data_IF_444730279137
#
_entry.id   IF_444730279137
#
_cell.length_a   1.000
_cell.length_b   1.000
_cell.length_c   1.000
_cell.angle_alpha   90.00
_cell.angle_beta   90.00
_cell.angle_gamma   90.00
#
_symmetry.space_group_name_H-M   'P 1'
#
loop_
_entity.id
_entity.type
_entity.pdbx_description
1 polymer ?
#
# COMPACT_ATOMS: atom_id res chain seq x y z
N UNK A 1 18.99 -3.09 -2.75
CA UNK A 1 17.36 -2.79 -3.17
C UNK A 1 17.41 -3.25 -4.32
N UNK A 2 16.54 -4.23 -5.05
CA UNK A 2 15.69 -4.18 -6.02
C UNK A 2 14.75 -3.03 -6.81
N UNK A 3 14.49 -2.95 -7.94
CA UNK A 3 13.90 -1.68 -8.36
C UNK A 3 12.94 -2.23 -9.34
N UNK A 4 11.89 -2.34 -9.51
CA UNK A 4 10.74 -2.90 -10.24
C UNK A 4 9.75 -1.90 -10.80
N UNK A 5 8.96 -2.31 -12.27
CA UNK A 5 8.62 -1.28 -12.99
C UNK A 5 6.80 -1.06 -12.30
N UNK A 6 6.67 -0.04 -12.44
CA UNK A 6 5.41 0.29 -11.82
C UNK A 6 4.47 -0.05 -12.98
N UNK A 7 3.88 -1.27 -12.42
CA UNK A 7 2.95 -1.75 -13.78
C UNK A 7 3.56 -1.38 -15.19
N UNK A 8 2.65 -1.35 -15.83
CA UNK A 8 2.71 -1.00 -17.37
C UNK A 8 4.17 0.05 -17.58
N UNK A 9 4.27 0.78 -16.81
CA UNK A 9 4.75 2.21 -16.75
C UNK A 9 6.49 1.83 -17.08
N UNK A 10 7.17 3.25 -17.65
CA UNK A 10 8.48 3.14 -17.34
C UNK A 10 8.96 3.20 -16.33
N UNK A 11 8.39 3.67 -14.80
CA UNK A 11 8.89 3.92 -13.89
C UNK A 11 9.02 3.30 -12.99
N UNK A 12 10.46 3.02 -12.43
CA UNK A 12 11.33 2.37 -11.53
C UNK A 12 11.10 2.78 -10.22
N UNK A 13 10.24 1.83 -9.13
CA UNK A 13 10.05 2.02 -8.01
C UNK A 13 11.07 0.76 -7.01
N UNK A 14 11.50 1.48 -5.75
CA UNK A 14 11.84 -0.02 -4.97
C UNK A 14 11.21 -0.96 -4.66
N UNK A 15 11.66 -1.92 -4.50
CA UNK A 15 10.79 -3.15 -4.47
C UNK A 15 9.97 -3.15 -2.55
N UNK A 16 10.98 -2.24 -1.65
CA UNK A 16 10.15 -1.91 -0.73
C UNK A 16 10.34 -0.07 -0.75
N UNK A 17 9.03 -0.06 -0.29
CA UNK A 17 8.43 1.96 0.00
C UNK A 17 8.68 2.11 1.46
N UNK A 18 8.74 3.32 1.74
CA UNK A 18 7.99 4.08 3.00
C UNK A 18 7.22 4.42 3.70
N UNK A 19 6.23 4.24 4.23
CA UNK A 19 4.77 4.22 4.29
C UNK A 19 5.16 5.43 5.64
N UNK A 20 4.18 6.82 5.49
CA UNK A 20 4.59 7.92 6.29
C UNK A 20 3.05 8.22 7.10
N UNK A 21 2.70 7.23 7.22
CA UNK A 21 1.18 7.17 8.39
C UNK A 21 1.30 6.85 9.49
N UNK A 22 2.59 7.17 9.95
CA UNK A 22 3.24 7.17 11.57
C UNK A 22 3.72 8.82 11.43
N UNK A 23 3.84 9.72 10.54
CA UNK A 23 3.88 10.83 10.95
C UNK A 23 2.92 11.89 11.39
N UNK A 24 3.54 13.02 12.32
CA UNK A 24 2.48 13.84 13.04
C UNK A 24 1.37 13.54 14.19
N UNK A 25 0.80 12.44 14.17
CA UNK A 25 0.25 12.11 14.90
C UNK A 25 -1.00 12.96 15.95
N UNK A 26 -1.72 13.53 14.34
CA UNK A 26 -2.36 14.56 15.35
C UNK A 26 -3.75 14.24 16.27
N UNK A 27 -4.53 12.67 15.79
CA UNK A 27 -5.25 12.34 16.78
C UNK A 27 -5.13 11.45 17.70
N UNK A 28 -5.78 10.55 18.41
CA UNK A 28 -5.72 9.05 18.97
C UNK A 28 -5.30 8.24 17.54
N UNK A 29 -6.12 7.82 16.80
CA UNK A 29 -6.10 6.88 15.58
C UNK A 29 -4.89 6.96 15.31
N UNK A 30 -4.47 8.41 14.99
CA UNK A 30 -3.09 8.83 14.16
C UNK A 30 -1.78 8.36 15.21
N UNK A 31 -1.90 8.94 16.69
CA UNK A 31 -1.21 8.55 17.54
C UNK A 31 -1.24 6.98 17.76
N UNK A 32 -1.98 5.99 17.31
CA UNK A 32 -1.58 4.57 17.50
C UNK A 32 -0.49 4.10 16.92
N UNK A 33 -1.01 4.73 15.44
CA UNK A 33 0.56 4.20 14.53
C UNK A 33 1.77 5.28 14.41
N UNK A 34 1.65 6.44 15.17
CA UNK A 34 3.08 7.03 15.11
C UNK A 34 2.82 8.37 16.03
N UNK A 35 4.16 9.43 15.93
CA UNK A 35 3.78 10.48 16.24
C UNK A 35 5.36 11.10 15.97
N UNK A 36 6.03 10.63 14.79
CA UNK A 36 7.27 11.28 14.28
C UNK A 36 7.63 12.16 13.35
N UNK A 37 8.09 12.82 13.97
CA UNK A 37 8.33 14.90 13.81
C UNK A 37 9.52 15.17 12.87
N UNK A 38 9.79 15.93 12.55
CA UNK A 38 10.31 16.14 11.21
C UNK A 38 12.06 16.15 11.10
N UNK A 39 12.62 16.02 12.57
CA UNK A 39 14.20 15.54 12.48
C UNK A 39 13.96 13.85 12.41
N UNK A 40 13.10 13.24 13.11
CA UNK A 40 13.35 11.79 12.87
C UNK A 40 12.88 11.61 11.72
N UNK A 41 11.87 11.90 11.04
CA UNK A 41 11.58 11.66 9.83
C UNK A 41 12.58 11.86 8.45
N UNK A 42 13.53 12.59 9.01
CA UNK A 42 15.25 13.06 7.81
C UNK A 42 15.70 11.75 8.37
N UNK A 43 16.16 11.39 9.42
CA UNK A 43 17.08 10.17 10.07
C UNK A 43 16.47 8.72 9.77
N UNK A 44 15.34 8.57 9.61
CA UNK A 44 14.46 7.78 8.72
C UNK A 44 14.29 7.66 7.41
N UNK A 45 14.34 8.77 7.10
CA UNK A 45 14.05 8.65 5.29
C UNK A 45 15.56 8.76 4.87
N UNK A 46 16.66 8.92 5.65
CA UNK A 46 18.28 8.78 5.13
C UNK A 46 18.60 7.67 5.14
N UNK A 47 18.09 6.59 6.30
CA UNK A 47 18.34 5.56 6.11
C UNK A 47 17.46 4.49 4.95
N UNK A 48 16.40 5.04 4.16
CA UNK A 48 15.89 4.62 3.51
C UNK A 48 16.91 5.03 2.15
N UNK A 49 16.78 6.26 1.67
CA UNK A 49 17.94 6.41 1.01
C UNK A 49 19.11 5.68 0.75
N UNK A 50 19.91 5.29 2.09
CA UNK A 50 21.25 4.40 1.93
C UNK A 50 21.09 3.19 1.74
N UNK A 51 19.52 2.46 2.01
CA UNK A 51 19.19 1.36 1.75
C UNK A 51 18.90 1.26 -0.07
N UNK A 52 18.83 1.91 -0.46
CA UNK A 52 18.10 2.28 -1.49
C UNK A 52 16.71 2.52 -1.82
N UNK A 53 15.44 2.80 -1.17
CA UNK A 53 14.25 3.33 -1.12
C UNK A 53 13.78 4.51 -1.63
N UNK A 54 13.34 4.46 -3.23
CA UNK A 54 13.04 5.86 -3.77
C UNK A 54 11.62 6.28 -3.63
N UNK A 55 10.35 5.55 -3.16
CA UNK A 55 9.20 5.64 -2.84
C UNK A 55 8.60 6.15 -1.59
N UNK A 56 8.41 7.17 -1.37
CA UNK A 56 7.42 7.80 -0.53
C UNK A 56 6.09 7.38 -0.01
N UNK A 57 5.37 7.22 0.63
CA UNK A 57 4.13 7.16 0.57
C UNK A 57 3.15 7.69 1.29
N UNK A 58 2.39 8.54 1.54
CA UNK A 58 1.46 9.55 2.10
C UNK A 58 -0.20 9.59 1.88
N UNK A 59 -0.83 10.73 2.67
CA UNK A 59 -2.00 11.02 2.25
C UNK A 59 -2.28 12.15 2.32
N UNK A 60 -3.14 12.92 2.25
CA UNK A 60 -4.17 13.98 2.47
C UNK A 60 -4.78 14.32 4.02
N UNK A 61 -4.97 13.11 4.05
CA UNK A 61 -6.19 12.62 5.28
C UNK A 61 -5.17 12.43 6.15
N UNK A 62 -3.77 12.22 6.02
CA UNK A 62 -2.67 11.56 7.10
C UNK A 62 -2.38 12.89 8.42
N UNK A 63 -2.83 12.19 9.63
CA UNK A 63 -2.90 12.96 10.76
C UNK A 63 -3.27 14.88 10.40
N UNK A 64 -4.36 14.61 9.63
CA UNK A 64 -5.03 16.09 9.01
C UNK A 64 -4.20 16.77 8.11
N UNK A 65 -3.17 16.27 7.16
CA UNK A 65 -2.36 16.71 6.75
C UNK A 65 -1.19 17.15 7.28
N UNK A 66 -0.49 16.67 8.01
CA UNK A 66 0.45 16.44 9.61
C UNK A 66 1.31 15.75 8.18
N UNK A 67 1.03 14.56 8.06
CA UNK A 67 1.80 13.88 7.46
C UNK A 67 2.77 14.00 6.30
N UNK A 68 2.27 14.97 5.46
CA UNK A 68 2.62 15.40 3.83
C UNK A 68 3.26 16.87 4.55
N UNK A 69 3.35 17.32 6.00
CA UNK A 69 3.96 18.69 5.92
C UNK A 69 5.35 18.10 6.64
N UNK A 70 5.02 17.07 7.66
CA UNK A 70 6.66 16.31 8.02
C UNK A 70 7.58 15.63 6.81
N UNK A 71 6.63 15.21 5.67
CA UNK A 71 7.40 14.39 4.85
C UNK A 71 8.06 15.68 3.78
N UNK A 72 7.28 16.44 3.42
CA UNK A 72 7.98 17.85 2.94
C UNK A 72 9.14 18.31 3.22
N UNK A 73 9.60 18.60 4.81
CA UNK A 73 10.30 19.50 5.43
C UNK A 73 11.90 18.79 5.84
N UNK A 74 11.03 17.20 5.48
CA UNK A 74 12.34 16.03 6.02
C UNK A 74 12.78 15.86 4.45
N UNK A 75 11.99 16.20 3.32
CA UNK A 75 12.85 15.80 1.82
C UNK A 75 13.15 17.44 1.30
N UNK A 76 13.40 18.70 1.87
CA UNK A 76 13.62 19.62 1.70
C UNK A 76 15.65 19.21 1.29
N UNK A 77 15.74 19.66 0.54
CA UNK A 77 17.29 19.64 -0.57
C UNK A 77 17.39 18.33 -1.42
N UNK A 78 16.59 17.41 -0.95
CA UNK A 78 16.28 15.67 -1.33
C UNK A 78 14.89 15.50 -2.48
N UNK A 79 14.36 16.47 -2.97
CA UNK A 79 13.24 16.12 -3.38
C UNK A 79 13.42 15.08 -4.98
N UNK A 80 14.45 15.64 -5.71
CA UNK A 80 14.58 14.93 -7.06
C UNK A 80 15.30 13.91 -6.71
N UNK A 81 15.45 13.29 -5.53
CA UNK A 81 15.79 11.63 -5.39
C UNK A 81 15.16 11.09 -4.85
N UNK A 82 13.56 11.31 -4.17
CA UNK A 82 12.14 10.83 -3.96
C UNK A 82 11.40 10.81 -4.98
N UNK A 83 10.47 9.99 -5.16
CA UNK A 83 9.07 9.83 -5.50
C UNK A 83 8.26 9.76 -4.77
N UNK A 84 7.39 10.54 -4.68
CA UNK A 84 6.22 10.89 -3.54
C UNK A 84 5.21 10.51 -4.28
N UNK A 85 4.43 9.83 -3.07
CA UNK A 85 2.79 9.14 -3.55
C UNK A 85 2.03 9.58 -2.70
N UNK A 86 1.06 10.38 -3.14
CA UNK A 86 -0.07 10.61 -2.37
C UNK A 86 -1.27 10.20 -2.65
N UNK A 87 -2.41 10.54 -1.63
CA UNK A 87 -3.58 10.42 -2.04
C UNK A 87 -4.64 11.38 -1.86
N UNK A 88 -5.56 11.31 -2.41
CA UNK A 88 -7.03 12.08 -1.60
C UNK A 88 -8.68 11.52 -1.96
N UNK A 89 -10.01 11.71 -1.08
CA UNK A 89 -10.54 11.05 -1.44
C UNK A 89 -11.70 11.53 -0.10
N UNK A 90 -10.59 10.84 1.02
CA UNK A 90 -11.29 10.88 2.05
C UNK A 90 -11.61 11.91 2.44
N UNK A 91 -12.57 12.21 3.90
CA UNK A 91 -12.97 13.60 4.42
C UNK A 91 -11.59 14.30 4.76
N UNK A 92 -11.63 15.85 4.46
CA UNK A 92 -10.65 16.30 5.14
C UNK A 92 -11.15 17.74 5.94
N UNK A 93 -12.28 17.79 5.82
CA UNK A 93 -12.55 18.79 6.94
C UNK A 93 -14.37 18.52 6.69
N UNK A 94 -15.09 18.88 7.84
CA UNK A 94 -16.61 19.05 8.05
C UNK A 94 -17.42 20.04 6.86
N UNK A 95 -18.66 19.54 6.33
CA UNK A 95 -19.14 20.02 5.05
C UNK A 95 -19.30 19.51 3.91
N UNK A 96 -19.74 20.15 2.25
CA UNK A 96 -20.33 19.61 1.23
C UNK A 96 -18.65 19.86 0.63
N UNK A 97 -18.42 19.06 -0.17
CA UNK A 97 -17.10 19.12 -1.35
C UNK A 97 -16.22 18.93 -0.74
N UNK A 98 -15.88 18.76 0.60
CA UNK A 98 -14.13 18.22 1.45
C UNK A 98 -13.91 16.79 1.28
N UNK A 99 -14.84 15.69 0.43
CA UNK A 99 -14.81 14.51 0.12
C UNK A 99 -14.90 14.29 -1.38
N UNK A 100 -14.92 12.81 -1.53
CA UNK A 100 -14.66 12.23 -2.35
C UNK A 100 -13.79 13.05 -4.22
N UNK A 101 -14.52 12.27 -5.05
CA UNK A 101 -13.71 12.72 -6.78
C UNK A 101 -14.09 13.80 -7.14
N UNK A 102 -14.98 14.56 -6.99
CA UNK A 102 -15.22 15.20 -7.86
C UNK A 102 -14.31 16.47 -7.90
N UNK A 103 -14.74 17.42 -9.68
CA UNK A 103 -13.53 17.78 -9.84
C UNK A 103 -13.08 19.50 -9.28
N UNK A 104 -14.15 19.53 -8.29
CA UNK A 104 -13.87 20.75 -7.63
C UNK A 104 -13.24 20.26 -6.06
N UNK A 105 -13.50 18.98 -5.70
CA UNK A 105 -12.47 18.14 -4.36
C UNK A 105 -11.20 18.08 -4.63
N UNK A 106 -11.07 17.39 -6.13
CA UNK A 106 -9.51 16.39 -6.56
C UNK A 106 -8.55 17.77 -7.01
N UNK A 107 -9.03 18.53 -7.36
CA UNK A 107 -8.00 19.80 -7.93
C UNK A 107 -7.85 20.55 -6.32
N UNK A 108 -8.82 21.01 -5.38
CA UNK A 108 -8.58 21.62 -4.06
C UNK A 108 -7.55 20.65 -3.31
N UNK A 109 -8.21 19.32 -3.53
CA UNK A 109 -6.81 18.11 -2.61
C UNK A 109 -5.15 18.63 -3.22
N UNK A 110 -5.01 18.10 -4.44
CA UNK A 110 -4.06 18.41 -5.30
C UNK A 110 -3.38 19.65 -4.34
N UNK A 111 -3.85 20.63 -5.05
CA UNK A 111 -3.07 21.82 -4.73
C UNK A 111 -2.75 22.28 -3.05
N UNK A 112 -3.60 21.48 -2.09
CA UNK A 112 -3.36 21.43 -0.89
C UNK A 112 -2.23 20.78 -0.74
N UNK A 113 -2.42 19.21 -1.18
CA UNK A 113 -0.98 18.76 -0.92
C UNK A 113 0.19 18.73 -1.74
N UNK A 114 0.60 19.72 -3.14
CA UNK A 114 1.49 20.34 -2.91
C UNK A 114 1.96 21.57 -2.24
N UNK A 115 1.27 22.34 -1.82
CA UNK A 115 1.63 23.33 -0.81
C UNK A 115 2.20 22.59 0.69
N UNK A 116 1.47 21.69 1.02
CA UNK A 116 2.26 20.69 2.46
C UNK A 116 3.48 20.19 2.00
N UNK A 117 3.66 19.32 1.34
CA UNK A 117 4.99 18.57 0.48
C UNK A 117 6.15 19.77 -0.12
N UNK A 118 5.51 20.85 -0.20
CA UNK A 118 6.46 22.03 -0.56
C UNK A 118 7.00 21.87 -1.89
N UNK A 119 6.26 21.44 -2.88
CA UNK A 119 6.88 20.79 -4.38
C UNK A 119 5.75 21.68 -5.65
N UNK A 120 6.50 21.39 -6.22
CA UNK A 120 5.32 21.65 -7.73
C UNK A 120 4.72 20.22 -8.38
N UNK A 121 5.26 19.07 -8.15
CA UNK A 121 4.59 18.33 -8.58
C UNK A 121 4.74 17.20 -7.40
N UNK A 122 3.48 15.80 -8.30
CA UNK A 122 3.59 14.65 -7.45
C UNK A 122 3.75 13.85 -8.54
N UNK A 123 4.64 12.38 -7.76
CA UNK A 123 5.09 11.54 -9.19
C UNK A 123 4.04 10.35 -9.13
N UNK A 124 3.14 10.23 -7.70
CA UNK A 124 2.57 9.54 -8.19
C UNK A 124 1.06 9.96 -7.34
N UNK A 125 -0.20 10.39 -8.01
CA UNK A 125 -1.38 10.35 -7.10
C UNK A 125 -2.40 9.66 -7.53
N UNK A 126 -3.15 9.14 -6.04
CA UNK A 126 -3.98 7.94 -6.25
C UNK A 126 -5.41 8.64 -5.41
N UNK A 127 -6.05 8.06 -6.34
CA UNK A 127 -7.95 8.31 -5.59
C UNK A 127 -7.28 7.35 -4.51
N UNK A 128 -7.86 7.64 -2.99
CA UNK A 128 -7.72 6.96 -1.55
C UNK A 128 -8.87 5.69 -1.29
N UNK A 129 -9.90 5.55 -2.19
CA UNK A 129 -10.98 4.96 -2.40
C UNK A 129 -11.64 5.67 -3.92
N UNK A 130 -12.65 4.54 -4.12
CA UNK A 130 -14.11 5.01 -5.02
C UNK A 130 -15.01 5.29 -4.86
N UNK A 131 -15.13 6.93 -5.85
CA UNK A 131 -16.30 7.60 -4.84
C UNK A 131 -17.47 7.05 -6.45
N UNK A 132 -18.63 6.27 -5.73
CA UNK A 132 -19.82 5.90 -6.67
C UNK A 132 -20.72 7.08 -6.83
N UNK A 133 -20.54 8.62 -6.31
CA UNK A 133 -21.48 9.25 -6.50
C UNK A 133 -21.20 10.06 -7.95
N UNK A 134 -19.64 10.23 -7.77
CA UNK A 134 -19.35 11.20 -9.23
C UNK A 134 -18.86 10.07 -9.93
N UNK A 135 -19.40 10.90 -11.49
CA UNK A 135 -19.53 10.40 -12.66
C UNK A 135 -17.52 10.02 -13.01
N UNK A 136 -17.36 8.46 -13.64
CA UNK A 136 -15.90 7.95 -13.30
C UNK A 136 -15.17 8.97 -14.87
N UNK A 137 -16.15 9.10 -16.03
CA UNK A 137 -15.50 10.11 -17.15
C UNK A 137 -15.17 11.72 -16.22
N UNK A 138 -15.90 11.94 -14.95
CA UNK A 138 -15.57 13.83 -14.26
C UNK A 138 -14.45 13.28 -13.82
N UNK A 139 -14.11 11.96 -13.09
CA UNK A 139 -12.72 11.84 -12.62
C UNK A 139 -11.66 11.31 -13.33
N UNK A 140 -11.75 10.67 -14.60
CA UNK A 140 -10.95 10.25 -15.08
C UNK A 140 -10.17 11.73 -16.38
N UNK A 141 -11.07 12.63 -16.62
CA UNK A 141 -10.76 13.80 -17.25
C UNK A 141 -9.91 14.59 -16.60
N UNK A 142 -10.25 14.51 -15.26
CA UNK A 142 -9.79 15.89 -14.07
C UNK A 142 -8.59 15.29 -13.66
N UNK A 143 -8.40 13.72 -13.41
CA UNK A 143 -6.49 13.35 -13.25
C UNK A 143 -5.74 13.21 -14.26
N UNK A 144 -6.18 13.17 -15.80
CA UNK A 144 -5.54 13.22 -17.23
C UNK A 144 -4.94 14.80 -17.27
N UNK A 145 -6.00 15.89 -16.80
CA UNK A 145 -5.69 17.33 -16.49
C UNK A 145 -4.33 17.43 -15.98
N UNK A 146 -4.12 17.02 -14.67
CA UNK A 146 -3.34 16.71 -13.28
C UNK A 146 -1.97 16.45 -14.39
N UNK A 147 -1.92 15.19 -15.56
CA UNK A 147 -0.59 14.88 -15.49
C UNK A 147 -0.48 15.58 -16.81
N UNK A 148 -1.49 16.24 -17.49
CA UNK A 148 -1.35 17.18 -19.13
C UNK A 148 -0.82 18.82 -18.60
N UNK A 149 -1.42 19.25 -17.26
CA UNK A 149 -0.74 20.03 -16.71
C UNK A 149 0.53 20.14 -15.67
N UNK A 150 1.47 18.86 -15.90
CA UNK A 150 2.54 18.38 -15.21
C UNK A 150 2.61 18.46 -13.72
N UNK A 151 1.57 18.25 -13.12
CA UNK A 151 2.02 18.64 -11.69
C UNK A 151 1.47 17.34 -10.77
N UNK A 152 0.68 16.43 -11.68
CA UNK A 152 1.17 14.60 -11.41
C UNK A 152 1.65 14.31 -12.65
N UNK A 153 2.63 13.41 -12.72
CA UNK A 153 3.51 12.30 -13.20
C UNK A 153 2.46 11.50 -13.60
N UNK A 154 2.05 10.53 -12.49
CA UNK A 154 1.67 8.81 -12.87
C UNK A 154 -0.01 9.04 -11.74
N UNK A 155 -0.64 8.07 -12.57
CA UNK A 155 -2.01 8.44 -11.64
C UNK A 155 -2.40 6.96 -10.89
N UNK A 156 -2.97 6.61 -9.76
CA UNK A 156 -3.14 5.20 -9.30
C UNK A 156 -4.28 5.47 -8.79
N UNK A 157 -5.22 4.34 -8.72
CA UNK A 157 -6.12 3.95 -7.55
C UNK A 157 -5.48 3.24 -6.65
N UNK A 158 -6.61 3.34 -5.17
CA UNK A 158 -6.25 2.09 -4.06
C UNK A 158 -7.53 2.21 -3.88
N UNK A 159 -8.02 0.80 -3.10
CA UNK A 159 -9.26 0.31 -2.20
C UNK A 159 -10.58 0.04 -3.21
N UNK A 160 -9.92 0.37 -4.91
CA UNK A 160 -11.30 -0.55 -5.78
C UNK A 160 -11.40 -1.94 -5.76
N UNK A 161 -12.72 -2.24 -6.03
CA UNK A 161 -12.70 -3.43 -6.43
C UNK A 161 -12.29 -3.72 -8.07
N UNK A 162 -12.61 -5.00 -8.62
CA UNK A 162 -11.88 -5.26 -9.65
C UNK A 162 -12.71 -4.76 -11.06
N UNK A 163 -14.37 -4.24 -10.75
CA UNK A 163 -15.00 -3.52 -11.78
C UNK A 163 -14.93 -2.15 -11.62
N UNK A 164 -14.45 -1.49 -10.50
CA UNK A 164 -14.07 -0.21 -10.50
C UNK A 164 -13.12 -0.09 -11.23
N UNK A 165 -12.06 -0.63 -10.99
CA UNK A 165 -11.02 -0.90 -11.82
C UNK A 165 -10.89 -0.69 -13.53
N UNK A 166 -11.44 -1.93 -13.69
CA UNK A 166 -11.97 -1.99 -15.18
C UNK A 166 -13.10 -1.13 -15.55
N UNK A 167 -13.70 -0.40 -14.94
CA UNK A 167 -14.69 0.20 -15.65
C UNK A 167 -13.67 1.91 -15.59
N UNK A 168 -12.68 2.12 -15.02
CA UNK A 168 -12.07 3.30 -14.73
C UNK A 168 -11.09 3.20 -15.82
N UNK A 169 -10.09 2.04 -16.08
CA UNK A 169 -9.45 1.89 -17.11
C UNK A 169 -9.96 2.07 -18.64
N UNK A 170 -11.48 1.36 -19.05
CA UNK A 170 -12.13 1.05 -20.27
C UNK A 170 -12.68 2.80 -20.46
N UNK A 171 -13.05 3.46 -19.32
CA UNK A 171 -13.23 4.74 -19.95
C UNK A 171 -12.15 5.99 -20.15
N UNK A 172 -10.93 5.68 -19.64
CA UNK A 172 -9.83 6.15 -19.83
C UNK A 172 -9.29 5.64 -21.78
N UNK A 173 -9.56 4.62 -21.32
CA UNK A 173 -8.83 3.97 -23.26
C UNK A 173 -9.94 4.45 -23.92
N UNK A 174 -11.41 4.78 -24.32
CA UNK A 174 -12.39 5.42 -24.79
C UNK A 174 -11.93 6.58 -25.41
N UNK A 175 -11.58 8.03 -24.10
CA UNK A 175 -11.31 8.59 -24.26
C UNK A 175 -9.86 8.95 -24.64
N UNK A 176 -8.49 8.40 -24.52
CA UNK A 176 -7.43 8.51 -24.81
C UNK A 176 -7.12 9.09 -24.10
N UNK A 177 -7.23 8.85 -22.73
CA UNK A 177 -6.64 9.37 -21.13
C UNK A 177 -5.41 8.92 -20.77
N UNK A 178 -4.85 9.16 -19.77
CA UNK A 178 -4.01 8.96 -18.76
C UNK A 178 -4.69 7.53 -17.98
N UNK A 179 -4.08 6.40 -18.41
CA UNK A 179 -4.91 5.03 -17.34
C UNK A 179 -4.06 5.26 -16.02
N UNK A 180 -4.60 4.37 -15.40
CA UNK A 180 -3.76 4.11 -13.48
C UNK A 180 -2.60 3.13 -14.41
N UNK A 181 -1.81 3.78 -13.85
CA UNK A 181 -0.37 2.51 -13.38
C UNK A 181 -0.40 1.51 -12.63
N UNK A 182 -1.09 1.34 -11.42
CA UNK A 182 -0.71 1.48 -10.33
C UNK A 182 -2.24 1.27 -9.63
N UNK A 183 -2.59 -0.21 -8.94
CA UNK A 183 -3.26 -0.19 -7.48
C UNK A 183 -2.91 -0.25 -5.95
N UNK A 184 -3.05 0.73 -4.91
CA UNK A 184 -2.83 -0.15 -3.80
C UNK A 184 -3.58 -0.32 -3.17
N UNK A 185 -3.47 -1.50 -2.77
CA UNK A 185 -4.05 -2.63 -2.30
C UNK A 185 -3.44 -3.21 -1.12
N UNK A 186 -4.76 -3.50 0.07
CA UNK A 186 -4.62 -4.43 1.30
C UNK A 186 -3.73 -5.67 0.44
N UNK A 187 -3.21 -6.60 0.64
CA UNK A 187 -2.19 -7.35 0.83
C UNK A 187 -1.17 -8.34 1.76
N UNK A 188 -1.68 -9.37 2.54
CA UNK A 188 -0.84 -9.95 3.34
C UNK A 188 -1.10 -11.60 3.61
N UNK A 189 -0.66 -11.99 4.39
CA UNK A 189 -0.34 -13.81 4.38
C UNK A 189 -2.04 -13.64 5.12
N UNK A 190 -2.33 -13.04 5.68
CA UNK A 190 -4.08 -13.07 6.77
C UNK A 190 -4.97 -12.25 5.53
N UNK A 191 -4.93 -12.07 4.68
CA UNK A 191 -5.74 -11.08 3.72
C UNK A 191 -5.20 -11.76 2.16
N UNK A 192 -5.61 -12.41 1.50
CA UNK A 192 -5.19 -12.94 0.35
C UNK A 192 -6.68 -12.60 -0.47
N UNK A 193 -7.35 -12.40 -0.32
CA UNK A 193 -8.50 -11.39 -1.27
C UNK A 193 -8.12 -10.84 -2.52
N UNK A 194 -7.13 -10.24 -2.28
CA UNK A 194 -6.12 -9.62 -4.01
C UNK A 194 -6.30 -10.45 -4.70
N UNK A 195 -5.78 -11.66 -4.42
CA UNK A 195 -5.38 -12.71 -5.29
C UNK A 195 -6.66 -13.55 -6.56
N UNK A 196 -8.09 -13.11 -5.74
CA UNK A 196 -9.15 -13.76 -6.62
C UNK A 196 -9.25 -13.00 -7.90
N UNK A 197 -9.05 -11.49 -8.18
CA UNK A 197 -9.84 -10.86 -8.81
C UNK A 197 -8.70 -9.96 -9.73
N UNK A 198 -8.33 -8.83 -8.18
CA UNK A 198 -7.14 -7.64 -8.40
C UNK A 198 -5.96 -8.23 -9.20
N UNK A 199 -5.45 -9.06 -8.75
CA UNK A 199 -4.05 -9.66 -9.01
C UNK A 199 -4.17 -10.09 -10.29
N UNK A 200 -5.14 -11.51 -10.91
CA UNK A 200 -5.11 -11.31 -12.39
C UNK A 200 -5.78 -10.07 -13.39
N UNK A 201 -6.25 -9.27 -12.73
CA UNK A 201 -6.78 -8.08 -13.34
C UNK A 201 -5.61 -6.98 -13.81
N UNK A 202 -4.84 -7.10 -12.52
CA UNK A 202 -3.53 -6.32 -12.73
C UNK A 202 -2.27 -6.60 -13.73
N UNK A 203 -2.44 -8.26 -13.87
CA UNK A 203 -1.59 -8.95 -15.17
C UNK A 203 -2.21 -8.61 -16.54
N UNK A 204 -3.35 -8.42 -16.40
CA UNK A 204 -4.13 -8.27 -17.74
C UNK A 204 -4.20 -7.20 -18.00
N UNK A 205 -4.12 -5.89 -17.24
CA UNK A 205 -4.41 -4.84 -17.77
C UNK A 205 -2.96 -4.02 -17.43
N UNK A 206 -1.95 -4.84 -16.76
CA UNK A 206 -0.41 -4.44 -16.44
C UNK A 206 -0.79 -3.09 -15.47
N UNK A 207 -1.45 -3.64 -14.17
CA UNK A 207 -1.40 -2.57 -13.24
C UNK A 207 -0.76 -2.86 -11.99
N UNK A 208 0.15 -2.31 -11.34
CA UNK A 208 0.97 -2.87 -11.03
C UNK A 208 0.65 -2.79 -9.53
N UNK A 209 0.68 -3.26 -8.27
CA UNK A 209 0.33 -3.39 -6.89
C UNK A 209 1.50 -2.89 -5.86
N UNK A 210 1.13 -1.75 -4.89
CA UNK A 210 1.63 -0.91 -4.04
C UNK A 210 0.63 -1.97 -2.78
N UNK A 211 1.70 -2.25 -2.31
CA UNK A 211 0.95 -3.48 -1.24
C UNK A 211 0.73 -2.45 0.33
N UNK A 212 -0.16 -1.99 0.63
CA UNK A 212 0.08 -1.42 2.14
C UNK A 212 -0.38 -2.23 2.90
N UNK A 213 -0.06 -2.09 4.47
CA UNK A 213 -0.68 -2.92 5.51
C UNK A 213 -0.43 -4.59 5.22
N UNK A 214 1.13 -4.83 4.84
CA UNK A 214 1.40 -6.07 4.88
C UNK A 214 1.79 -7.06 5.72
N UNK A 215 2.19 -6.29 6.95
CA UNK A 215 2.10 -7.23 7.74
C UNK A 215 0.67 -7.29 8.91
N UNK A 216 -0.56 -7.21 8.20
CA UNK A 216 -1.78 -7.66 8.79
C UNK A 216 -1.93 -6.67 9.83
N UNK A 217 -1.97 -5.24 9.70
CA UNK A 217 -2.26 -4.32 10.70
C UNK A 217 -1.52 -4.58 11.84
N UNK A 218 -0.10 -5.02 11.90
CA UNK A 218 0.55 -5.14 12.60
C UNK A 218 0.60 -6.66 13.44
N UNK A 219 -0.18 -7.38 13.37
CA UNK A 219 -0.71 -8.76 13.46
C UNK A 219 0.70 -9.58 13.45
N UNK A 220 0.85 -9.47 11.68
CA UNK A 220 2.19 -10.61 11.53
C UNK A 220 3.26 -10.06 11.79
N UNK A 221 3.93 -9.03 13.14
CA UNK A 221 4.95 -8.64 13.28
C UNK A 221 6.14 -9.50 14.17
N UNK A 222 5.60 -10.91 14.74
CA UNK A 222 5.91 -11.82 15.38
C UNK A 222 6.08 -11.40 17.12
N UNK A 223 4.89 -10.42 17.44
CA UNK A 223 5.11 -10.42 18.42
C UNK A 223 3.55 -10.93 19.16
N UNK A 224 2.37 -11.84 18.55
CA UNK A 224 1.16 -12.21 18.85
C UNK A 224 1.78 -13.40 18.71
N UNK A 225 0.94 -14.43 19.55
CA UNK A 225 1.45 -16.04 19.75
C UNK A 225 -0.01 -17.02 20.82
N UNK A 226 -0.45 -17.71 20.04
CA UNK A 226 -1.23 -18.14 20.94
C UNK A 226 -1.93 -17.77 22.45
N UNK A 227 -2.58 -18.02 22.84
CA UNK A 227 -2.44 -18.39 24.34
C UNK A 227 -2.03 -17.36 25.32
N UNK A 228 -0.99 -15.98 24.56
CA UNK A 228 -0.64 -14.87 25.23
C UNK A 228 -1.06 -13.33 25.01
N UNK A 229 -1.11 -12.68 26.34
CA UNK A 229 -2.24 -11.60 25.74
C UNK A 229 -1.85 -10.56 24.62
N UNK A 230 -2.06 -9.86 24.34
CA UNK A 230 -1.65 -8.84 23.12
C UNK A 230 -0.60 -7.68 24.13
N UNK A 231 0.49 -7.64 23.54
CA UNK A 231 1.19 -6.41 23.87
C UNK A 231 1.08 -4.87 24.22
N UNK A 232 1.41 -4.91 25.21
CA UNK A 232 1.16 -3.62 25.79
C UNK A 232 0.95 -2.87 24.91
N UNK A 233 2.45 -2.52 23.97
CA UNK A 233 2.24 -0.99 23.12
C UNK A 233 1.97 -1.83 21.83
N UNK A 234 0.50 -1.74 21.82
CA UNK A 234 0.23 -2.68 20.00
C UNK A 234 -0.98 -1.42 19.94
N UNK A 235 -0.93 -0.81 18.78
CA UNK A 235 -2.05 -0.15 18.10
C UNK A 235 -3.00 -0.93 17.66
N UNK A 236 -3.55 -2.00 18.08
CA UNK A 236 -4.72 -3.37 18.28
C UNK A 236 -5.74 -2.84 19.31
N UNK A 237 -5.11 -2.28 20.09
CA UNK A 237 -5.79 -1.54 21.19
C UNK A 237 -6.70 -0.77 20.84
N UNK A 238 -6.47 0.50 20.03
CA UNK A 238 -6.71 1.41 19.70
C UNK A 238 -7.66 1.52 18.21
N UNK A 239 -6.98 0.65 16.99
CA UNK A 239 -7.47 0.52 16.03
C UNK A 239 -7.97 -0.74 14.92
N UNK A 240 -7.93 -1.87 15.94
CA UNK A 240 -8.18 -3.57 15.61
C UNK A 240 -9.45 -3.62 15.09
N UNK A 241 -10.76 -2.41 15.00
CA UNK A 241 -12.04 -2.64 14.42
C UNK A 241 -11.49 -1.81 12.78
N UNK A 242 -10.74 -0.81 13.04
CA UNK A 242 -10.46 -0.37 11.47
C UNK A 242 -9.43 -1.26 10.65
N UNK A 243 -8.80 -2.27 11.43
CA UNK A 243 -7.67 -3.30 10.40
C UNK A 243 -9.27 -4.36 9.40
N UNK A 244 -8.24 -4.90 9.26
CA UNK A 244 -8.99 -6.53 8.73
C UNK A 244 -9.59 -7.40 9.54
N UNK A 245 -10.36 -7.77 9.60
CA UNK A 245 -11.39 -8.81 10.58
C UNK A 245 -10.95 -9.96 10.43
N UNK A 246 -10.18 -11.20 11.92
CA UNK A 246 -9.10 -12.24 11.63
C UNK A 246 -9.67 -12.81 12.12
N UNK A 247 -9.83 -14.27 12.31
CA UNK A 247 -10.05 -15.50 12.84
C UNK A 247 -9.18 -15.81 13.90
N UNK A 248 -9.38 -15.67 15.37
CA UNK A 248 -7.98 -15.86 16.03
C UNK A 248 -7.30 -17.55 15.49
N UNK A 249 -8.17 -18.51 15.31
CA UNK A 249 -7.54 -19.93 15.16
C UNK A 249 -6.66 -19.66 13.46
N UNK A 250 -6.98 -19.14 13.13
CA UNK A 250 -6.31 -18.71 11.43
C UNK A 250 -5.52 -17.75 11.61
N UNK A 251 -5.23 -16.64 12.30
CA UNK A 251 -4.29 -16.09 12.51
C UNK A 251 -3.01 -16.84 13.28
N UNK A 252 -3.56 -17.69 14.05
CA UNK A 252 -2.16 -18.53 14.74
C UNK A 252 -1.29 -19.92 14.29
N UNK A 253 -2.45 -20.28 13.50
CA UNK A 253 -1.78 -20.96 12.10
C UNK A 253 -0.59 -20.22 11.20
N UNK A 254 -1.12 -19.26 10.91
CA UNK A 254 -0.44 -18.51 10.05
C UNK A 254 0.85 -18.07 10.94
N UNK A 255 0.55 -17.79 11.69
CA UNK A 255 1.87 -16.81 12.70
C UNK A 255 2.77 -18.06 13.00
N UNK A 256 2.13 -19.45 13.39
CA UNK A 256 3.25 -20.79 13.54
C UNK A 256 3.89 -21.08 12.28
N UNK A 257 3.23 -21.27 11.29
CA UNK A 257 3.43 -21.19 9.97
C UNK A 257 5.08 -20.41 10.06
N UNK A 258 4.57 -19.14 9.72
CA UNK A 258 5.63 -18.15 9.97
C UNK A 258 6.73 -18.22 10.88
N UNK A 259 6.84 -18.31 12.15
CA UNK A 259 8.13 -19.34 13.10
C UNK A 259 8.47 -20.13 12.63
N UNK A 260 8.15 -21.16 12.11
CA UNK A 260 8.51 -21.92 11.80
C UNK A 260 9.70 -21.50 10.62
N UNK A 261 8.92 -20.94 9.60
CA UNK A 261 9.87 -20.80 8.58
C UNK A 261 10.99 -19.82 9.03
N UNK A 262 10.64 -18.55 9.92
CA UNK A 262 11.89 -17.77 10.44
C UNK A 262 13.15 -18.61 11.00
N UNK A 263 13.01 -19.62 12.10
CA UNK A 263 13.82 -20.70 12.35
C UNK A 263 14.60 -21.45 11.19
N UNK A 264 14.35 -21.55 10.52
CA UNK A 264 14.31 -22.10 9.13
C UNK A 264 15.34 -21.42 8.37
N UNK A 265 15.11 -20.16 7.99
CA UNK A 265 16.14 -19.23 7.43
C UNK A 265 16.79 -18.47 7.98
N UNK A 266 17.09 -18.14 9.44
CA UNK A 266 17.65 -17.30 10.47
C UNK A 266 16.96 -15.84 10.25
N UNK A 267 15.69 -15.60 9.48
CA UNK A 267 15.08 -14.02 9.73
C UNK A 267 14.47 -13.75 10.64
N UNK A 268 13.62 -12.73 10.79
CA UNK A 268 12.65 -12.51 11.39
C UNK A 268 11.51 -12.53 11.13
N UNK A 269 10.44 -13.33 11.53
CA UNK A 269 8.69 -13.45 11.33
C UNK A 269 8.26 -12.10 10.53
N UNK A 270 8.37 -11.04 10.34
CA UNK A 270 8.00 -9.65 9.85
C UNK A 270 9.46 -9.98 8.61
N UNK A 271 10.40 -10.08 8.49
CA UNK A 271 11.14 -10.11 7.47
C UNK A 271 10.55 -11.15 6.11
N UNK A 272 10.19 -12.70 7.04
CA UNK A 272 9.51 -13.62 5.85
C UNK A 272 8.35 -13.43 5.57
N UNK A 273 7.07 -12.43 6.23
CA UNK A 273 6.03 -12.39 5.86
C UNK A 273 6.30 -11.30 4.72
N UNK A 274 7.26 -10.04 4.76
CA UNK A 274 7.41 -9.52 3.79
C UNK A 274 8.06 -9.77 2.50
N UNK A 275 9.06 -10.73 2.70
CA UNK A 275 9.47 -11.65 1.48
C UNK A 275 8.70 -12.24 0.81
N UNK A 276 7.71 -12.84 1.24
CA UNK A 276 6.79 -14.08 0.63
C UNK A 276 5.80 -13.00 -0.33
N UNK A 277 5.66 -12.25 0.19
CA UNK A 277 4.74 -10.44 -0.53
C UNK A 277 5.60 -10.05 -1.77
N UNK A 278 7.30 -9.88 -1.32
CA UNK A 278 8.10 -9.58 -2.65
C UNK A 278 7.95 -10.56 -3.13
N UNK A 279 7.61 -11.95 -3.73
CA UNK A 279 7.81 -12.95 -5.10
C UNK A 279 6.23 -12.89 -5.08
N UNK A 280 5.53 -12.33 -5.27
CA UNK A 280 3.85 -12.00 -5.52
C UNK A 280 4.03 -11.88 -6.72
N UNK A 281 3.36 -12.00 -7.91
CA UNK A 281 3.13 -11.05 -9.43
C UNK A 281 2.62 -10.07 -8.89
N UNK A 282 2.75 -8.99 -10.04
CA UNK A 282 2.39 -7.63 -9.87
C UNK A 282 2.98 -6.98 -8.59
N UNK A 283 3.61 -7.40 -7.30
CA UNK A 283 3.72 -6.61 -6.63
C UNK A 283 5.28 -5.55 -7.00
N UNK A 284 4.80 -4.41 -7.32
CA UNK A 284 5.63 -3.87 -7.62
C UNK A 284 6.83 -2.72 -6.27
N UNK A 285 5.88 -2.85 -5.36
CA UNK A 285 6.81 -1.90 -4.07
C UNK A 285 5.73 -2.63 -2.77
N UNK A 286 6.08 -3.18 -1.64
CA UNK A 286 5.59 -3.27 -0.77
C UNK A 286 5.40 -1.87 0.63
N UNK A 287 4.71 -0.69 1.11
CA UNK A 287 4.39 -0.15 1.76
C UNK A 287 5.32 -0.51 3.19
N UNK A 288 6.18 -0.46 3.83
CA UNK A 288 6.48 -0.16 5.33
C UNK A 288 6.64 0.54 5.91
N UNK A 289 5.71 0.82 7.20
CA UNK A 289 5.82 1.71 8.07
C UNK A 289 7.04 1.27 9.15
N UNK A 290 7.62 2.47 9.54
CA UNK A 290 8.15 2.37 10.88
C UNK A 290 8.70 3.33 11.94
N UNK A 291 8.07 3.21 13.42
CA UNK A 291 8.18 4.66 14.39
C UNK A 291 9.22 4.76 14.91
N UNK A 292 10.54 3.88 14.49
CA UNK A 292 11.85 4.12 15.03
C UNK A 292 12.50 3.35 13.95
N UNK A 293 14.01 3.57 13.71
CA UNK A 293 15.25 3.23 13.13
C UNK A 293 15.20 2.01 13.24
N UNK A 294 15.52 1.07 14.11
CA UNK A 294 15.43 -0.33 14.26
C UNK A 294 14.00 -1.02 13.28
N UNK A 295 12.46 -0.62 13.70
CA UNK A 295 11.79 -1.77 12.82
C UNK A 295 11.99 -1.17 11.66
N UNK A 296 12.41 0.07 11.06
CA UNK A 296 12.92 0.47 9.70
C UNK A 296 14.15 -0.31 9.06
N UNK A 297 15.13 -0.56 9.89
CA UNK A 297 16.06 -1.57 9.32
C UNK A 297 15.70 -3.15 9.64
N UNK A 298 14.90 -3.21 10.50
CA UNK A 298 14.84 -4.65 10.36
C UNK A 298 13.78 -4.98 9.40
N UNK A 299 12.37 -4.54 8.77
CA UNK A 299 11.44 -4.38 7.64
C UNK A 299 12.38 -4.30 6.18
N UNK A 300 13.29 -3.19 6.13
CA UNK A 300 14.41 -3.42 5.29
C UNK A 300 15.05 -4.61 4.61
N UNK A 301 15.30 -4.92 6.04
CA UNK A 301 15.96 -6.38 5.85
C UNK A 301 14.98 -7.88 5.50
N UNK A 302 14.02 -7.69 4.67
CA UNK A 302 13.46 -8.58 4.09
C UNK A 302 13.78 -8.31 2.89
N UNK A 303 14.51 -8.10 1.74
CA UNK A 303 14.62 -7.87 0.70
C UNK A 303 16.27 -8.48 0.50
N UNK A 304 16.66 -8.47 -0.59
CA UNK A 304 17.83 -8.85 -1.15
C UNK A 304 18.44 -10.54 -0.54
N UNK A 305 16.78 -11.73 -0.51
CA UNK A 305 17.24 -13.25 -0.22
C UNK A 305 15.82 -12.99 -0.62
N UNK A 306 15.52 -14.67 -0.96
CA UNK A 306 14.20 -15.21 -1.16
C UNK A 306 14.17 -16.24 -0.32
N UNK A 307 12.69 -16.92 -0.04
CA UNK A 307 12.08 -17.77 0.49
C UNK A 307 12.09 -18.77 -0.94
N UNK A 308 13.08 -19.93 -0.10
CA UNK A 308 12.81 -21.61 -1.14
C UNK A 308 11.33 -21.70 -1.50
N UNK A 309 10.91 -22.42 -2.73
CA UNK A 309 9.49 -22.87 -3.26
C UNK A 309 8.98 -23.41 -1.81
N UNK A 310 9.67 -24.37 -1.18
CA UNK A 310 8.83 -25.18 -0.41
C UNK A 310 8.34 -24.25 1.23
N UNK A 311 9.11 -23.44 1.33
CA UNK A 311 9.25 -22.30 2.26
C UNK A 311 7.83 -21.46 1.90
N UNK A 312 7.90 -20.96 0.59
CA UNK A 312 6.68 -20.32 -0.09
C UNK A 312 5.40 -21.64 0.03
N UNK A 313 5.33 -22.59 -0.04
CA UNK A 313 4.43 -23.29 -0.35
C UNK A 313 3.85 -23.89 1.32
N UNK A 314 4.66 -23.30 2.29
CA UNK A 314 4.17 -23.71 3.29
C UNK A 314 3.39 -22.67 4.11
N UNK A 315 3.91 -21.43 3.53
CA UNK A 315 2.91 -20.01 4.42
C UNK A 315 1.62 -20.40 3.37
N UNK A 316 1.65 -20.72 2.43
CA UNK A 316 0.22 -20.43 1.12
C UNK A 316 -0.52 -21.48 1.61
N UNK A 317 -0.28 -22.81 1.96
CA UNK A 317 -0.88 -23.75 3.04
C UNK A 317 -1.74 -23.19 3.91
N UNK A 318 -0.72 -22.45 4.92
CA UNK A 318 -1.03 -21.92 6.36
C UNK A 318 -2.19 -21.01 6.56
N UNK A 319 -1.81 -20.09 4.99
CA UNK A 319 -2.47 -18.76 4.53
C UNK A 319 -3.65 -19.09 3.54
N UNK A 320 -3.87 -20.03 3.21
CA UNK A 320 -5.13 -20.75 2.44
C UNK A 320 -6.82 -20.45 2.67
N UNK A 321 -7.41 -19.01 2.00
CA UNK A 321 -8.77 -19.04 2.46
C UNK A 321 -9.80 -20.00 1.68
N UNK A 322 -10.99 -19.65 2.14
CA UNK A 322 -12.02 -19.99 0.81
C UNK A 322 -12.23 -18.92 0.28
N UNK A 323 -12.61 -18.90 -1.18
CA UNK A 323 -12.44 -17.70 -2.05
C UNK A 323 -14.20 -17.45 -2.13
N UNK A 324 -14.49 -16.34 -2.37
CA UNK A 324 -16.03 -15.97 -2.60
C UNK A 324 -16.62 -16.75 -4.44
N UNK A 325 -17.94 -16.61 -4.22
CA UNK A 325 -18.42 -17.04 -5.44
C UNK A 325 -17.82 -15.43 -5.90
N UNK A 326 -17.75 -15.88 -7.43
CA UNK A 326 -17.57 -16.92 -8.42
C UNK A 326 -16.26 -17.48 -8.57
N UNK A 327 -15.43 -17.12 -7.49
CA UNK A 327 -13.81 -17.34 -7.55
C UNK A 327 -13.92 -19.17 -7.03
N UNK A 328 -14.44 -19.59 -5.92
CA UNK A 328 -14.35 -21.09 -5.82
C UNK A 328 -14.65 -21.80 -7.17
N UNK A 329 -16.02 -21.63 -7.94
CA UNK A 329 -16.14 -22.00 -8.71
C UNK A 329 -15.75 -21.66 -9.83
N UNK A 330 -15.02 -20.94 -10.38
CA UNK A 330 -13.84 -21.09 -11.58
C UNK A 330 -12.60 -22.07 -11.07
N UNK A 331 -12.09 -21.91 -10.20
CA UNK A 331 -11.00 -22.60 -9.51
C UNK A 331 -11.24 -24.09 -9.69
N UNK A 332 -12.81 -24.21 -9.15
CA UNK A 332 -12.86 -25.93 -9.32
C UNK A 332 -13.50 -26.39 -10.65
N UNK A 333 -13.88 -25.67 -11.72
CA UNK A 333 -14.61 -25.86 -13.02
C UNK A 333 -13.48 -25.64 -14.05
N UNK A 334 -13.08 -24.68 -13.86
CA UNK A 334 -12.05 -23.56 -15.14
C UNK A 334 -10.75 -23.86 -14.77
N UNK A 335 -10.27 -23.99 -13.73
CA UNK A 335 -9.13 -23.82 -13.46
C UNK A 335 -7.80 -24.20 -14.68
N UNK A 336 -8.35 -24.75 -15.64
CA UNK A 336 -7.50 -24.49 -16.83
C UNK A 336 -7.20 -23.98 -18.03
N UNK A 337 -8.70 -23.22 -18.18
CA UNK A 337 -8.74 -22.12 -18.83
C UNK A 337 -8.97 -20.78 -18.09
N UNK A 338 -8.64 -21.06 -16.59
CA UNK A 338 -8.78 -19.49 -15.89
C UNK A 338 -7.41 -20.02 -15.02
N UNK A 339 -6.47 -19.91 -15.09
CA UNK A 339 -5.57 -20.57 -14.09
C UNK A 339 -5.39 -19.19 -13.47
N UNK A 340 -4.97 -19.93 -11.68
CA UNK A 340 -4.56 -19.12 -11.20
C UNK A 340 -3.14 -18.37 -11.39
N UNK A 341 -2.93 -16.52 -10.79
CA UNK A 341 -1.62 -16.17 -11.00
C UNK A 341 -0.38 -16.65 -10.05
N UNK A 342 -0.85 -17.37 -9.09
CA UNK A 342 -0.12 -18.07 -7.39
C UNK A 342 -0.67 -19.29 -7.26
#
# INVERSE_FOLDING_TARGET
MEYRLLGGSGLKVSALSFGTGTFGGTNDFFKAWGSTEVDEARRLIDICFEAGVNLFDTADGYSDGRSEEVLGKALEGKRDKALISTKSGFPTAAGPNNEGSSRYHLRRALEASLRRLGTDYIDIYHLHGFDALTPVEEVQDTLNKFVREGKVRYIAASNFSGWHLMKSLATADRYGWTRFVAHQVYYSLIGRDYEWELMPLGLDQKVGALVWSPLGWGRLTGKLRRGKPLPEVSRLHVTAEAGPQVADEYLYTVVDALDKVAAETGKTVPQVALNWLLQRPTVSSIIVGARNEEQLRQNLGAAGWNLTKSQVETLDRASEQLSAYPYWHQRKFFSSRNPLPV
#
